data_IF_370225322883
#
_entry.id   IF_370225322883
#
_cell.length_a   1.000
_cell.length_b   1.000
_cell.length_c   1.000
_cell.angle_alpha   90.00
_cell.angle_beta   90.00
_cell.angle_gamma   90.00
#
_symmetry.space_group_name_H-M   'P 1'
#
loop_
_entity.id
_entity.type
_entity.pdbx_description
1 polymer ?
#
# COMPACT_ATOMS: atom_id res chain seq x y z
N UNK A 1 -30.63 -92.23 20.91
CA UNK A 1 -30.40 -91.70 22.35
C UNK A 1 -30.21 -90.84 23.42
N UNK A 2 -30.50 -91.19 24.47
CA UNK A 2 -30.00 -89.60 25.54
C UNK A 2 -29.85 -88.21 25.51
N UNK A 3 -30.16 -87.51 26.16
CA UNK A 3 -30.80 -87.55 27.78
C UNK A 3 -31.25 -85.57 27.23
N UNK A 4 -32.43 -85.25 28.07
CA UNK A 4 -33.05 -84.12 29.23
C UNK A 4 -31.15 -83.26 29.45
N UNK A 5 -31.76 -81.82 29.74
CA UNK A 5 -32.66 -81.22 30.42
C UNK A 5 -32.39 -80.05 30.93
N UNK A 6 -33.07 -78.71 30.22
CA UNK A 6 -33.48 -77.27 30.98
C UNK A 6 -32.06 -76.53 30.88
N UNK A 7 -32.51 -75.28 31.27
CA UNK A 7 -33.53 -74.10 31.73
C UNK A 7 -33.32 -72.75 31.04
N UNK A 8 -34.32 -72.07 31.16
CA UNK A 8 -34.84 -70.71 30.49
C UNK A 8 -33.82 -69.38 31.28
N UNK A 9 -34.44 -68.27 30.95
CA UNK A 9 -35.22 -67.51 30.24
C UNK A 9 -34.34 -66.31 29.62
N UNK A 10 -35.35 -65.38 28.31
CA UNK A 10 -35.42 -64.15 28.49
C UNK A 10 -34.20 -63.29 28.14
N UNK A 11 -33.41 -62.36 27.06
CA UNK A 11 -34.09 -61.55 26.65
C UNK A 11 -33.03 -61.07 25.09
N UNK A 12 -33.18 -60.19 24.24
CA UNK A 12 -33.75 -58.86 24.06
C UNK A 12 -34.47 -59.04 22.62
N UNK A 13 -35.23 -58.52 22.04
CA UNK A 13 -34.99 -57.41 20.41
C UNK A 13 -34.02 -56.20 20.00
N UNK A 14 -33.34 -56.28 19.35
CA UNK A 14 -33.22 -54.75 18.64
C UNK A 14 -33.58 -53.59 18.64
N UNK A 15 -32.32 -52.69 18.33
CA UNK A 15 -32.49 -51.28 17.52
C UNK A 15 -32.65 -50.22 18.03
N UNK A 16 -31.65 -50.48 19.01
CA UNK A 16 -31.14 -48.55 19.22
C UNK A 16 -30.06 -48.03 18.03
N UNK A 17 -30.49 -47.13 17.34
CA UNK A 17 -29.46 -46.23 16.46
C UNK A 17 -28.59 -45.54 17.51
N UNK A 18 -27.56 -46.14 16.90
CA UNK A 18 -26.13 -45.92 17.32
C UNK A 18 -25.85 -43.85 16.77
N UNK A 19 -26.37 -43.08 17.67
CA UNK A 19 -26.40 -42.09 17.67
C UNK A 19 -25.50 -41.60 19.14
N UNK A 20 -24.37 -42.27 18.48
CA UNK A 20 -23.26 -42.05 19.19
C UNK A 20 -22.34 -40.83 19.89
N UNK A 21 -23.09 -40.13 20.12
CA UNK A 21 -22.75 -38.62 20.38
C UNK A 21 -21.63 -38.04 20.55
N UNK A 22 -20.81 -37.00 19.73
CA UNK A 22 -19.75 -36.50 19.61
C UNK A 22 -19.35 -35.71 20.96
N UNK A 23 -18.27 -36.54 22.30
CA UNK A 23 -18.67 -36.56 23.14
C UNK A 23 -17.43 -35.09 23.28
N UNK A 24 -17.92 -34.09 23.81
CA UNK A 24 -17.35 -32.67 24.59
C UNK A 24 -16.19 -31.90 23.74
N UNK A 25 -16.71 -31.01 22.47
CA UNK A 25 -15.84 -30.01 22.22
C UNK A 25 -16.18 -28.99 23.60
N UNK A 26 -15.40 -28.37 24.23
CA UNK A 26 -15.89 -27.88 24.99
C UNK A 26 -16.82 -26.58 25.33
N UNK A 27 -18.14 -26.61 26.03
CA UNK A 27 -18.96 -25.97 25.20
C UNK A 27 -18.93 -24.18 25.33
N UNK A 28 -18.01 -23.71 26.33
CA UNK A 28 -17.89 -22.23 26.65
C UNK A 28 -17.69 -21.60 25.44
N UNK A 29 -16.50 -22.26 24.48
CA UNK A 29 -16.46 -21.04 23.32
C UNK A 29 -17.60 -21.14 22.20
N UNK A 30 -18.06 -22.15 22.10
CA UNK A 30 -19.47 -22.48 20.84
C UNK A 30 -20.87 -22.11 21.55
N UNK A 31 -20.92 -22.01 22.46
CA UNK A 31 -22.07 -21.21 23.44
C UNK A 31 -21.76 -19.80 23.21
N UNK A 32 -20.41 -19.50 23.72
CA UNK A 32 -20.43 -18.00 23.56
C UNK A 32 -21.05 -17.18 22.18
N UNK A 33 -20.26 -18.19 21.25
CA UNK A 33 -20.68 -18.20 19.53
C UNK A 33 -22.13 -18.48 19.44
N UNK A 34 -23.03 -18.78 19.79
CA UNK A 34 -24.49 -18.85 19.71
C UNK A 34 -25.17 -18.05 20.54
N UNK A 35 -24.68 -17.58 21.55
CA UNK A 35 -25.10 -16.16 22.38
C UNK A 35 -24.94 -15.51 21.00
N UNK A 36 -23.62 -15.06 21.24
CA UNK A 36 -23.82 -13.56 20.33
C UNK A 36 -24.22 -14.20 18.64
N UNK A 37 -24.31 -15.07 17.65
CA UNK A 37 -25.16 -15.06 17.15
C UNK A 37 -27.10 -14.84 17.17
N UNK A 38 -27.14 -15.45 18.16
CA UNK A 38 -28.84 -14.84 18.42
C UNK A 38 -28.71 -13.39 19.10
N UNK A 39 -27.59 -12.82 19.35
CA UNK A 39 -27.81 -11.47 20.03
C UNK A 39 -27.36 -9.90 19.11
N UNK A 40 -27.20 -10.82 17.84
CA UNK A 40 -26.15 -10.08 16.25
C UNK A 40 -27.44 -10.07 15.74
N UNK A 41 -28.84 -11.70 16.00
CA UNK A 41 -29.55 -11.79 15.10
C UNK A 41 -30.88 -10.66 15.63
N UNK A 42 -31.08 -10.29 16.60
CA UNK A 42 -31.80 -9.83 17.67
C UNK A 42 -31.70 -8.13 17.52
N UNK A 43 -30.02 -7.74 17.52
CA UNK A 43 -29.75 -6.47 16.65
C UNK A 43 -29.95 -6.27 15.24
N UNK A 44 -29.95 -6.82 14.34
CA UNK A 44 -30.54 -6.89 13.11
C UNK A 44 -31.55 -6.53 13.09
N UNK A 45 -32.59 -7.49 13.98
CA UNK A 45 -34.36 -7.07 13.81
C UNK A 45 -34.71 -6.13 14.20
N UNK A 46 -33.92 -4.97 15.20
CA UNK A 46 -33.92 -3.74 15.45
C UNK A 46 -33.39 -2.98 14.45
N UNK A 47 -33.31 -3.27 13.31
CA UNK A 47 -33.24 -2.47 12.58
C UNK A 47 -31.48 -1.54 12.70
N UNK A 48 -31.21 -1.94 13.08
CA UNK A 48 -29.33 -1.45 13.39
C UNK A 48 -28.90 -1.38 12.11
N UNK A 49 -27.59 -0.50 11.96
CA UNK A 49 -26.86 0.14 10.48
C UNK A 49 -26.10 -1.01 10.56
N UNK A 50 -25.75 -1.76 8.99
CA UNK A 50 -24.81 -2.60 9.06
C UNK A 50 -23.42 -2.64 9.08
N UNK A 51 -23.18 -1.23 9.36
CA UNK A 51 -21.59 -1.02 9.82
C UNK A 51 -21.46 -0.68 11.06
N UNK A 52 -22.63 -0.74 11.89
CA UNK A 52 -22.72 -0.74 13.61
C UNK A 52 -22.64 -2.47 13.90
N UNK A 53 -23.11 -3.25 13.00
CA UNK A 53 -23.49 -4.64 12.68
C UNK A 53 -21.88 -5.19 12.76
N UNK A 54 -21.39 -4.70 11.84
CA UNK A 54 -19.67 -5.26 11.04
C UNK A 54 -18.54 -4.53 12.37
N UNK A 55 -19.15 -3.56 12.61
CA UNK A 55 -18.21 -3.16 14.06
C UNK A 55 -18.12 -4.18 15.20
N UNK A 56 -19.44 -4.37 15.41
CA UNK A 56 -19.78 -5.59 16.52
C UNK A 56 -18.79 -6.72 16.64
N UNK A 57 -18.74 -7.35 14.76
CA UNK A 57 -18.13 -8.23 14.53
C UNK A 57 -16.81 -8.71 14.91
N UNK A 58 -16.05 -7.27 13.83
CA UNK A 58 -14.60 -6.99 13.89
C UNK A 58 -14.44 -6.80 15.26
N UNK A 59 -14.90 -6.27 16.76
CA UNK A 59 -14.58 -6.20 17.91
C UNK A 59 -14.52 -7.84 18.29
N UNK A 60 -15.82 -8.55 18.35
CA UNK A 60 -15.58 -9.39 18.51
C UNK A 60 -14.80 -10.49 18.02
N UNK A 61 -14.60 -10.79 16.63
CA UNK A 61 -13.69 -11.19 16.35
C UNK A 61 -11.98 -11.01 16.52
N UNK A 62 -11.73 -9.86 16.84
CA UNK A 62 -10.31 -9.72 17.15
C UNK A 62 -9.95 -10.08 18.49
N UNK A 63 -10.73 -10.18 19.52
CA UNK A 63 -10.91 -11.03 21.23
C UNK A 63 -10.84 -12.58 20.88
N UNK A 64 -11.57 -13.36 19.55
CA UNK A 64 -10.93 -14.32 19.49
C UNK A 64 -9.80 -15.00 18.29
N UNK A 65 -9.50 -13.79 17.79
CA UNK A 65 -8.30 -14.24 16.64
C UNK A 65 -7.71 -13.33 16.48
N UNK A 66 -6.40 -12.86 17.90
CA UNK A 66 -5.26 -12.05 17.50
C UNK A 66 -4.38 -11.53 16.30
N UNK A 67 -4.81 -12.61 15.87
CA UNK A 67 -4.29 -12.00 14.09
C UNK A 67 -5.01 -11.50 13.44
N UNK A 68 -6.30 -11.17 13.93
CA UNK A 68 -7.27 -10.01 13.14
C UNK A 68 -6.86 -8.67 14.19
N UNK A 69 -5.82 -8.41 15.08
CA UNK A 69 -5.38 -6.68 15.63
C UNK A 69 -4.50 -6.06 14.53
N UNK A 70 -4.66 -4.93 14.19
CA UNK A 70 -3.80 -4.35 13.14
C UNK A 70 -2.38 -3.97 13.44
N UNK A 71 -1.75 -4.22 14.74
CA UNK A 71 -0.48 -4.05 15.10
C UNK A 71 -0.49 -4.44 16.79
N UNK A 72 1.02 -5.02 16.78
CA UNK A 72 2.10 -5.35 17.56
C UNK A 72 1.58 -5.83 18.69
N UNK A 73 0.42 -6.57 18.70
CA UNK A 73 0.47 -7.38 20.14
C UNK A 73 1.07 -8.32 20.09
N UNK A 74 2.14 -8.66 20.71
CA UNK A 74 3.00 -9.67 21.11
C UNK A 74 2.11 -10.59 22.27
N UNK A 75 1.02 -10.91 22.16
CA UNK A 75 -0.03 -11.79 22.46
C UNK A 75 0.70 -13.54 22.80
N UNK A 76 1.54 -13.30 23.89
CA UNK A 76 1.71 -15.00 24.16
C UNK A 76 -0.14 -15.14 24.55
N UNK A 77 -0.53 -16.54 23.55
CA UNK A 77 -1.75 -16.82 23.86
C UNK A 77 -0.96 -17.70 25.55
N UNK A 78 -1.49 -17.54 26.08
CA UNK A 78 -1.39 -18.34 27.34
C UNK A 78 -2.38 -19.62 26.89
N UNK A 79 -0.71 -20.48 26.72
CA UNK A 79 -1.67 -21.92 26.59
C UNK A 79 -2.09 -23.13 27.77
N UNK A 80 -3.05 -22.63 28.07
CA UNK A 80 -3.95 -23.07 29.30
C UNK A 80 -4.59 -23.94 28.97
N UNK A 81 -4.88 -25.67 28.95
CA UNK A 81 -5.15 -26.74 28.87
C UNK A 81 -4.35 -27.75 27.46
N UNK A 82 -4.04 -28.67 27.91
CA UNK A 82 -3.12 -29.58 26.73
C UNK A 82 -4.23 -30.13 25.33
N UNK A 83 -4.37 -29.05 24.83
CA UNK A 83 -5.93 -29.28 23.86
C UNK A 83 -5.11 -29.47 22.85
N UNK A 84 -5.20 -30.75 21.32
CA UNK A 84 -4.43 -31.14 20.68
C UNK A 84 -4.49 -30.44 19.27
N UNK A 85 -3.17 -29.96 18.77
CA UNK A 85 -3.64 -29.34 17.60
C UNK A 85 -4.67 -29.21 16.62
N UNK A 86 -5.34 -30.01 16.40
CA UNK A 86 -6.14 -30.82 15.15
C UNK A 86 -7.56 -30.17 16.08
N UNK A 87 -7.87 -30.12 17.27
CA UNK A 87 -8.96 -29.75 18.04
C UNK A 87 -8.67 -28.19 17.85
N UNK A 88 -7.74 -27.74 17.77
CA UNK A 88 -7.68 -26.14 18.31
C UNK A 88 -7.75 -25.65 17.22
N UNK A 89 -7.30 -26.19 15.81
CA UNK A 89 -7.41 -25.95 13.90
C UNK A 89 -8.75 -26.22 13.90
N UNK A 90 -9.68 -27.19 14.30
CA UNK A 90 -11.20 -27.52 13.83
C UNK A 90 -11.90 -26.24 14.66
N UNK A 91 -11.91 -26.03 15.98
CA UNK A 91 -12.24 -24.56 16.36
C UNK A 91 -11.91 -23.65 15.65
N UNK A 92 -10.93 -23.01 15.45
CA UNK A 92 -10.64 -21.69 14.38
C UNK A 92 -11.23 -22.23 12.94
N UNK A 93 -11.19 -22.75 12.64
CA UNK A 93 -11.76 -23.09 11.62
C UNK A 93 -13.40 -22.96 11.42
N UNK A 94 -13.79 -23.80 12.32
CA UNK A 94 -15.41 -23.65 12.48
C UNK A 94 -15.76 -21.64 13.11
N UNK A 95 -14.89 -20.99 13.73
CA UNK A 95 -15.00 -19.80 14.40
C UNK A 95 -15.04 -19.14 13.06
N UNK A 96 -13.94 -19.12 11.71
CA UNK A 96 -13.84 -18.76 10.66
C UNK A 96 -15.28 -18.49 9.52
N UNK A 97 -15.43 -20.05 9.63
CA UNK A 97 -16.68 -19.93 8.33
C UNK A 97 -17.74 -19.73 9.10
N UNK A 98 -17.96 -19.57 10.47
CA UNK A 98 -19.19 -19.19 11.63
C UNK A 98 -18.99 -17.35 10.90
N UNK A 99 -18.00 -16.77 11.89
CA UNK A 99 -17.94 -15.74 11.17
C UNK A 99 -18.49 -14.91 9.72
N UNK A 100 -17.59 -15.60 8.63
CA UNK A 100 -18.22 -15.00 7.28
C UNK A 100 -19.61 -15.60 7.00
N UNK A 101 -20.40 -16.38 8.09
CA UNK A 101 -21.57 -16.59 7.29
C UNK A 101 -22.29 -15.21 8.18
N UNK A 102 -22.37 -14.60 8.50
CA UNK A 102 -22.36 -13.53 9.54
C UNK A 102 -22.47 -11.98 8.94
N UNK A 103 -21.49 -12.20 8.37
CA UNK A 103 -20.83 -10.84 8.07
C UNK A 103 -22.30 -10.21 7.17
N UNK A 104 -22.31 -8.37 7.32
CA UNK A 104 -23.41 -7.69 6.65
C UNK A 104 -23.13 -7.97 5.21
N UNK A 105 -23.98 -8.33 4.60
CA UNK A 105 -23.83 -7.97 2.78
C UNK A 105 -23.53 -6.81 2.70
N UNK A 106 -23.50 -5.64 3.15
CA UNK A 106 -23.59 -4.08 2.41
C UNK A 106 -22.33 -4.00 2.24
N UNK A 107 -21.75 -3.16 1.26
CA UNK A 107 -20.60 -2.25 1.28
C UNK A 107 -20.26 -1.73 2.03
N UNK A 108 -18.60 -1.96 2.25
CA UNK A 108 -18.09 -1.01 3.78
C UNK A 108 -19.01 -0.84 4.80
N UNK A 109 -19.61 -2.17 5.11
CA UNK A 109 -19.74 -2.10 6.63
C UNK A 109 -18.87 -3.22 7.76
N UNK A 110 -17.65 -3.64 6.55
CA UNK A 110 -16.40 -4.45 7.48
C UNK A 110 -14.91 -4.09 6.58
N UNK A 111 -14.57 -2.77 7.11
CA UNK A 111 -13.26 -2.43 6.90
C UNK A 111 -12.77 -3.34 5.98
N UNK A 112 -12.15 -3.46 4.87
CA UNK A 112 -10.88 -3.96 3.75
C UNK A 112 -9.98 -5.00 4.44
N UNK A 113 -8.87 -4.15 4.84
CA UNK A 113 -8.01 -4.67 5.97
C UNK A 113 -8.75 -5.90 6.89
N UNK A 114 -9.69 -5.75 7.30
CA UNK A 114 -9.79 -7.12 8.36
C UNK A 114 -10.53 -7.73 7.20
N UNK A 115 -11.29 -7.78 5.96
CA UNK A 115 -11.56 -9.04 5.55
C UNK A 115 -10.07 -9.72 5.23
N UNK A 116 -9.06 -9.05 4.58
CA UNK A 116 -8.03 -9.26 3.90
C UNK A 116 -7.29 -10.28 5.20
N UNK A 117 -7.10 -10.09 6.60
CA UNK A 117 -6.49 -10.79 7.58
C UNK A 117 -7.49 -11.62 7.83
N UNK A 118 -9.22 -11.78 8.13
CA UNK A 118 -9.56 -12.52 8.21
C UNK A 118 -9.93 -13.71 6.71
N UNK A 119 -9.66 -13.07 5.39
CA UNK A 119 -9.32 -14.32 4.25
C UNK A 119 -7.39 -15.15 4.37
N UNK A 120 -6.55 -14.24 5.32
CA UNK A 120 -5.49 -15.08 5.51
C UNK A 120 -5.29 -15.67 6.57
N UNK A 121 -6.17 -15.93 7.34
CA UNK A 121 -6.65 -16.65 8.45
C UNK A 121 -7.21 -17.66 7.90
N UNK A 122 -8.22 -17.61 7.18
CA UNK A 122 -9.21 -18.80 6.47
C UNK A 122 -8.72 -19.50 5.53
N UNK A 123 -7.40 -18.78 4.83
CA UNK A 123 -6.54 -19.98 3.53
C UNK A 123 -5.67 -20.55 4.86
N UNK A 124 -5.10 -20.11 5.43
CA UNK A 124 -3.90 -20.97 7.05
C UNK A 124 -4.97 -21.78 7.81
N UNK A 125 -6.19 -21.42 7.88
CA UNK A 125 -7.10 -22.62 8.22
C UNK A 125 -7.99 -23.59 7.43
N UNK A 126 -7.96 -23.35 6.07
CA UNK A 126 -7.64 -24.65 5.03
C UNK A 126 -9.40 -24.25 4.95
N UNK A 127 -10.61 -23.42 5.06
CA UNK A 127 -11.93 -22.85 4.80
C UNK A 127 -12.26 -23.65 3.49
N UNK A 128 -13.61 -23.89 4.27
CA UNK A 128 -14.60 -24.41 2.28
C UNK A 128 -14.70 -23.33 1.57
N UNK A 129 -14.27 -24.00 -0.21
CA UNK A 129 -14.58 -22.88 -0.92
C UNK A 129 -15.13 -21.45 -1.14
N UNK A 130 -16.44 -22.23 -0.94
CA UNK A 130 -17.84 -21.24 -0.26
C UNK A 130 -17.04 -19.76 0.13
N UNK A 131 -16.97 -20.17 1.28
CA UNK A 131 -16.32 -19.00 2.43
C UNK A 131 -15.78 -18.00 1.87
N UNK A 132 -14.49 -18.80 1.01
CA UNK A 132 -13.51 -17.97 0.75
C UNK A 132 -13.46 -17.37 -0.89
N UNK A 133 -14.56 -17.83 -1.27
CA UNK A 133 -15.17 -17.16 -2.30
C UNK A 133 -16.30 -15.57 -1.68
N UNK A 134 -16.76 -15.84 -0.81
CA UNK A 134 -17.35 -14.56 -0.49
C UNK A 134 -16.65 -13.89 0.01
N UNK A 135 -15.40 -14.23 0.61
CA UNK A 135 -14.46 -13.71 0.96
C UNK A 135 -13.64 -12.27 -0.05
N UNK A 136 -13.54 -13.26 -0.88
CA UNK A 136 -12.40 -12.85 -2.34
C UNK A 136 -14.18 -11.81 -2.64
N UNK A 137 -15.25 -12.10 -3.00
CA UNK A 137 -16.04 -10.94 -3.70
C UNK A 137 -15.84 -9.78 -3.06
N UNK A 138 -16.53 -9.74 -1.66
CA UNK A 138 -16.43 -8.66 -0.73
C UNK A 138 -15.12 -7.95 -0.67
N UNK A 139 -13.93 -8.62 -0.93
CA UNK A 139 -12.75 -7.53 -0.73
C UNK A 139 -12.58 -7.00 -2.35
N UNK A 140 -12.73 -7.71 -3.42
CA UNK A 140 -12.76 -7.26 -4.95
C UNK A 140 -13.78 -5.82 -4.84
N UNK A 141 -14.69 -6.00 -3.65
CA UNK A 141 -15.96 -4.76 -4.30
C UNK A 141 -14.83 -3.42 -3.42
N UNK A 142 -14.01 -3.74 -2.60
CA UNK A 142 -13.56 -2.26 -1.87
C UNK A 142 -12.18 -2.25 -2.04
N UNK A 143 -11.24 -3.07 -3.01
CA UNK A 143 -9.87 -3.37 -2.87
C UNK A 143 -8.83 -1.97 -3.12
N UNK A 144 -9.61 -0.75 -3.19
CA UNK A 144 -9.12 0.39 -3.52
C UNK A 144 -9.07 1.26 -1.88
N UNK A 145 -9.22 0.38 -0.94
CA UNK A 145 -8.97 1.02 0.94
C UNK A 145 -8.19 -0.42 1.08
N UNK A 146 -7.91 -1.47 0.51
CA UNK A 146 -6.51 -2.15 0.88
C UNK A 146 -5.36 -1.23 1.03
N UNK A 147 -4.87 -1.75 2.27
CA UNK A 147 -2.82 -1.93 2.62
C UNK A 147 -2.19 -2.42 1.78
N UNK A 148 -1.35 -2.37 1.41
CA UNK A 148 -0.14 -3.38 1.08
C UNK A 148 -0.05 -4.53 1.67
N UNK A 149 0.52 -4.05 3.19
CA UNK A 149 0.55 -5.35 4.34
C UNK A 149 -0.57 -6.35 4.47
N UNK A 150 -2.08 -5.77 4.63
CA UNK A 150 -2.93 -6.93 4.61
C UNK A 150 -3.15 -7.44 3.35
N UNK A 151 -2.97 -7.05 2.17
CA UNK A 151 -2.20 -7.75 0.65
C UNK A 151 -1.48 -8.48 0.68
N UNK A 152 -0.73 -8.49 1.30
CA UNK A 152 0.68 -9.93 1.55
C UNK A 152 0.27 -11.11 2.09
N UNK A 153 -0.49 -11.77 1.44
CA UNK A 153 -1.16 -12.90 1.75
C UNK A 153 -0.42 -14.20 1.39
N UNK A 154 0.69 -14.94 2.58
CA UNK A 154 1.23 -15.93 2.24
C UNK A 154 0.65 -16.83 1.29
N UNK A 155 1.51 -17.56 0.83
CA UNK A 155 1.37 -19.07 0.45
C UNK A 155 1.03 -20.15 1.13
N UNK A 156 -0.02 -20.49 1.19
CA UNK A 156 -0.24 -21.77 2.18
C UNK A 156 -0.28 -23.26 1.40
N UNK A 157 -0.03 -23.28 0.33
CA UNK A 157 0.26 -24.62 -0.28
C UNK A 157 1.30 -25.30 -0.29
N UNK A 158 1.92 -26.27 0.11
CA UNK A 158 2.65 -26.98 0.09
C UNK A 158 3.37 -27.31 -1.24
N UNK A 159 2.83 -27.19 -2.35
CA UNK A 159 3.80 -27.58 -3.44
C UNK A 159 3.82 -26.08 -3.97
N UNK A 160 3.66 -25.14 -3.20
CA UNK A 160 3.64 -23.84 -3.94
C UNK A 160 5.51 -23.34 -3.55
N UNK A 161 5.93 -22.83 -4.36
CA UNK A 161 7.37 -22.25 -4.64
C UNK A 161 7.23 -20.71 -3.52
N UNK A 162 6.39 -20.73 -4.04
CA UNK A 162 6.12 -18.40 -4.21
C UNK A 162 5.97 -18.49 -2.52
N UNK A 163 6.43 -17.32 -1.73
CA UNK A 163 6.38 -16.88 -0.57
C UNK A 163 5.20 -16.18 0.09
N UNK A 164 4.14 -15.66 -1.50
CA UNK A 164 3.07 -15.06 -1.05
C UNK A 164 2.12 -15.97 -2.63
N UNK A 165 0.73 -16.09 -2.06
CA UNK A 165 -0.32 -16.32 -3.24
C UNK A 165 -1.20 -14.94 -3.95
N UNK A 166 0.16 -15.31 -5.28
CA UNK A 166 0.09 -14.20 -5.95
C UNK A 166 -0.87 -14.03 -7.24
N UNK A 167 -1.73 -15.50 -6.86
CA UNK A 167 -2.68 -16.37 -7.82
C UNK A 167 -3.92 -15.63 -7.34
N UNK A 168 -3.96 -15.51 -5.83
CA UNK A 168 -5.08 -14.16 -5.15
C UNK A 168 -5.16 -13.47 -5.47
N UNK A 169 -4.06 -12.63 -5.51
CA UNK A 169 -4.27 -11.23 -6.08
C UNK A 169 -4.60 -11.09 -7.38
N UNK A 170 -4.15 -11.48 -8.47
CA UNK A 170 -4.71 -11.81 -9.63
C UNK A 170 -6.00 -11.77 -9.66
N UNK A 171 -7.05 -13.28 -9.05
CA UNK A 171 -8.45 -13.04 -8.70
C UNK A 171 -8.80 -11.46 -8.31
N UNK A 172 -8.61 -11.52 -7.24
CA UNK A 172 -8.88 -9.71 -6.46
C UNK A 172 -8.82 -9.23 -7.31
N UNK A 173 -7.76 -8.39 -8.09
CA UNK A 173 -7.66 -7.75 -9.10
C UNK A 173 -8.98 -8.04 -10.16
N UNK A 174 -8.70 -9.05 -11.12
CA UNK A 174 -10.06 -9.45 -12.19
C UNK A 174 -11.21 -9.11 -11.46
N UNK A 175 -11.64 -9.87 -10.69
CA UNK A 175 -12.98 -9.57 -9.86
C UNK A 175 -13.03 -7.95 -9.65
N UNK A 176 -12.32 -6.98 -9.37
CA UNK A 176 -12.41 -5.63 -9.14
C UNK A 176 -12.43 -5.19 -10.37
N UNK A 177 -11.63 -5.53 -11.26
CA UNK A 177 -11.99 -4.58 -13.10
C UNK A 177 -13.59 -4.89 -13.42
N UNK A 178 -13.54 -6.46 -13.48
CA UNK A 178 -14.91 -6.93 -13.73
C UNK A 178 -16.06 -6.26 -12.73
N UNK A 179 -16.36 -6.06 -11.69
CA UNK A 179 -17.01 -5.11 -10.85
C UNK A 179 -17.06 -3.49 -11.27
N UNK A 180 -15.77 -3.18 -12.56
CA UNK A 180 -16.13 -1.66 -13.07
C UNK A 180 -17.07 -1.24 -14.01
N UNK A 181 -17.00 -2.69 -14.89
CA UNK A 181 -18.27 -2.70 -15.67
C UNK A 181 -20.02 -2.04 -15.91
N UNK A 182 -20.16 -2.09 -14.35
CA UNK A 182 -21.59 -1.55 -13.99
C UNK A 182 -21.23 0.26 -14.07
N UNK A 183 -20.45 0.73 -14.14
CA UNK A 183 -19.99 1.99 -14.11
C UNK A 183 -20.22 2.16 -12.41
N UNK A 184 -19.53 1.53 -11.74
CA UNK A 184 -19.96 1.35 -10.14
C UNK A 184 -18.64 2.02 -9.33
N UNK A 185 -17.55 2.06 -10.01
CA UNK A 185 -15.95 2.45 -9.54
C UNK A 185 -15.77 3.63 -9.79
N UNK A 186 -15.33 5.14 -9.17
CA UNK A 186 -14.88 5.97 -9.63
C UNK A 186 -13.58 5.79 -10.18
N UNK A 187 -12.70 6.37 -11.17
CA UNK A 187 -11.27 6.18 -11.66
C UNK A 187 -10.38 7.10 -10.51
N UNK A 188 -10.53 7.29 -9.44
CA UNK A 188 -9.86 7.36 -8.26
C UNK A 188 -9.79 6.31 -7.58
N UNK A 189 -10.67 5.02 -7.37
CA UNK A 189 -10.46 3.62 -6.79
C UNK A 189 -9.47 2.76 -7.89
N UNK A 190 -10.23 3.20 -9.09
CA UNK A 190 -9.01 2.42 -10.18
C UNK A 190 -7.64 2.76 -10.07
N UNK A 191 -6.84 3.70 -9.79
CA UNK A 191 -5.63 4.76 -9.66
C UNK A 191 -5.31 4.20 -8.19
N UNK A 192 -6.15 3.97 -7.02
CA UNK A 192 -5.59 3.27 -6.17
C UNK A 192 -5.25 2.24 -6.42
N UNK A 193 -5.98 1.04 -6.70
CA UNK A 193 -5.48 -0.53 -7.13
C UNK A 193 -4.25 -0.64 -7.90
N UNK A 194 -4.72 0.63 -9.08
CA UNK A 194 -3.03 0.77 -9.53
C UNK A 194 -2.20 0.20 -8.92
N UNK A 195 -1.27 1.53 -8.39
CA UNK A 195 -0.38 1.75 -7.48
C UNK A 195 -0.43 0.84 -5.98
N UNK A 196 -1.63 -0.02 -5.80
CA UNK A 196 -1.65 -0.99 -4.40
C UNK A 196 -0.98 -2.17 -5.38
N UNK A 197 -1.25 -2.75 -6.48
CA UNK A 197 -0.56 -3.35 -7.71
C UNK A 197 0.68 -3.29 -8.19
N UNK A 198 1.00 -2.17 -8.27
CA UNK A 198 2.52 -1.54 -9.02
C UNK A 198 3.41 -2.34 -7.12
N UNK A 199 2.94 -1.65 -6.12
CA UNK A 199 3.43 -1.87 -5.09
C UNK A 199 3.93 -2.98 -4.94
N UNK A 200 2.91 -3.83 -4.84
CA UNK A 200 2.91 -5.52 -4.37
C UNK A 200 3.49 -6.19 -5.85
N UNK A 201 4.15 -5.88 -6.74
CA UNK A 201 4.49 -6.34 -8.05
C UNK A 201 6.19 -6.16 -7.53
N UNK A 202 6.27 -4.86 -6.81
CA UNK A 202 7.72 -4.41 -6.54
C UNK A 202 8.03 -5.10 -5.27
N UNK A 203 7.19 -6.13 -4.31
CA UNK A 203 7.77 -6.67 -3.00
C UNK A 203 7.49 -8.14 -3.29
N UNK A 204 6.79 -8.90 -4.47
CA UNK A 204 6.63 -10.20 -4.81
C UNK A 204 7.63 -9.85 -5.98
N UNK A 205 7.96 -9.23 -6.69
CA UNK A 205 9.26 -9.25 -7.47
C UNK A 205 10.75 -9.76 -6.85
N UNK A 206 10.27 -9.52 -5.62
CA UNK A 206 11.67 -10.08 -4.61
C UNK A 206 12.13 -11.82 -4.70
N UNK A 207 10.97 -12.46 -4.35
CA UNK A 207 10.80 -14.35 -4.47
C UNK A 207 11.42 -14.37 -5.68
N UNK A 208 12.27 -14.76 -5.81
CA UNK A 208 13.57 -15.86 -7.11
C UNK A 208 12.41 -16.82 -7.38
N UNK A 209 10.91 -17.29 -6.83
CA UNK A 209 10.22 -18.55 -7.46
C UNK A 209 9.07 -17.70 -8.14
N UNK A 210 9.26 -16.37 -8.05
CA UNK A 210 8.10 -15.90 -8.80
C UNK A 210 8.16 -16.58 -10.51
N UNK A 211 7.13 -16.81 -10.75
CA UNK A 211 7.00 -16.98 -12.21
C UNK A 211 6.86 -15.41 -13.19
N UNK A 212 7.29 -15.43 -14.31
CA UNK A 212 7.40 -14.48 -15.19
C UNK A 212 5.87 -14.42 -16.17
N UNK A 213 5.01 -15.68 -15.59
CA UNK A 213 3.38 -15.78 -16.08
C UNK A 213 2.67 -15.00 -14.92
N UNK A 214 2.97 -15.03 -13.74
CA UNK A 214 2.17 -14.70 -12.74
C UNK A 214 2.35 -12.91 -12.86
N UNK A 215 3.77 -12.56 -13.00
CA UNK A 215 4.06 -11.18 -12.99
C UNK A 215 3.58 -10.60 -14.27
N UNK A 216 3.63 -10.74 -15.25
CA UNK A 216 2.98 -10.65 -16.52
C UNK A 216 0.89 -10.68 -16.24
N UNK A 217 0.96 -11.73 -15.66
CA UNK A 217 -0.87 -11.60 -15.64
C UNK A 217 -1.06 -10.60 -14.77
N UNK A 218 -0.61 -10.50 -13.61
CA UNK A 218 -1.11 -9.18 -12.38
C UNK A 218 -1.05 -7.89 -12.96
N UNK A 219 -0.14 -7.73 -13.70
CA UNK A 219 0.86 -6.21 -14.46
C UNK A 219 -0.04 -5.71 -15.32
N UNK A 220 -0.63 -6.75 -15.68
CA UNK A 220 -2.10 -6.58 -17.03
C UNK A 220 -2.99 -7.08 -16.59
N UNK A 221 -3.06 -7.06 -15.57
CA UNK A 221 -4.78 -7.32 -15.21
C UNK A 221 -5.43 -5.67 -15.14
N UNK A 222 -4.61 -5.23 -15.08
CA UNK A 222 -5.42 -3.26 -14.86
C UNK A 222 -5.31 -2.98 -16.35
N UNK A 223 -6.56 -1.92 -16.80
CA UNK A 223 -6.52 -1.31 -17.89
C UNK A 223 -5.72 -0.51 -18.26
N UNK A 224 -5.16 -0.04 -19.47
CA UNK A 224 -4.04 0.87 -19.35
C UNK A 224 -4.28 2.50 -18.94
N UNK A 225 -5.89 2.65 -18.86
CA UNK A 225 -5.76 4.21 -18.21
C UNK A 225 -5.66 4.17 -16.46
N UNK A 226 -5.85 2.58 -16.06
CA UNK A 226 -5.93 3.05 -14.49
C UNK A 226 -4.26 3.76 -13.67
N UNK A 227 -3.14 3.57 -14.76
CA UNK A 227 -1.85 4.15 -14.76
C UNK A 227 -1.66 5.69 -15.02
N UNK A 228 -1.74 6.50 -14.02
CA UNK A 228 -1.32 7.93 -14.77
C UNK A 228 0.09 8.20 -15.01
N UNK A 229 1.01 7.57 -14.15
CA UNK A 229 2.08 7.53 -14.20
C UNK A 229 2.48 6.14 -14.04
N UNK A 230 3.74 5.36 -15.05
CA UNK A 230 4.20 3.75 -15.11
C UNK A 230 5.63 3.86 -14.16
N UNK A 231 6.02 4.90 -13.19
CA UNK A 231 6.75 4.68 -12.42
C UNK A 231 7.09 3.89 -11.41
N UNK A 232 5.60 3.58 -10.76
CA UNK A 232 5.66 1.88 -10.12
C UNK A 232 5.76 0.96 -10.49
N UNK A 233 4.58 0.68 -12.07
CA UNK A 233 5.17 -0.27 -12.63
C UNK A 233 6.76 -0.86 -13.31
N UNK A 234 7.82 0.29 -13.24
CA UNK A 234 8.87 0.17 -13.96
C UNK A 234 9.69 0.08 -12.74
N UNK A 235 9.56 0.63 -11.68
CA UNK A 235 10.07 -0.10 -10.55
C UNK A 235 10.03 -1.62 -9.96
N UNK A 236 8.98 -2.08 -10.39
CA UNK A 236 8.51 -3.79 -9.56
C UNK A 236 8.90 -4.59 -11.09
N UNK A 237 9.20 -3.75 -12.31
CA UNK A 237 9.80 -4.52 -13.05
C UNK A 237 11.44 -4.57 -13.01
N UNK A 238 11.97 -3.78 -12.62
CA UNK A 238 13.28 -3.50 -12.07
C UNK A 238 13.95 -4.42 -10.85
N UNK A 239 13.12 -4.21 -9.93
CA UNK A 239 12.95 -5.00 -8.94
C UNK A 239 13.10 -6.77 -9.42
N UNK A 240 12.29 -7.08 -10.67
CA UNK A 240 12.17 -8.33 -10.93
C UNK A 240 13.60 -8.93 -11.40
N UNK A 241 13.48 -8.11 -12.41
CA UNK A 241 14.85 -7.96 -13.13
C UNK A 241 16.01 -8.01 -12.39
N UNK A 242 16.30 -7.65 -11.01
CA UNK A 242 17.66 -7.57 -10.51
C UNK A 242 17.28 -9.29 -9.62
N UNK A 243 16.22 -9.41 -9.60
CA UNK A 243 16.01 -10.98 -8.78
C UNK A 243 16.00 -12.12 -9.22
N UNK A 244 15.86 -11.26 -10.66
CA UNK A 244 15.75 -13.27 -11.47
C UNK A 244 16.79 -13.23 -12.71
N UNK A 245 18.53 -12.85 -12.60
CA UNK A 245 19.46 -12.84 -13.42
C UNK A 245 19.29 -13.83 -14.53
N UNK A 246 18.47 -14.99 -14.58
CA UNK A 246 17.98 -16.18 -15.32
C UNK A 246 16.81 -15.71 -16.71
N UNK A 247 16.46 -14.30 -16.26
CA UNK A 247 15.19 -14.53 -17.39
C UNK A 247 15.86 -13.65 -18.30
N UNK A 248 15.49 -14.66 -19.72
CA UNK A 248 16.12 -14.36 -21.03
C UNK A 248 15.76 -13.04 -21.82
N UNK A 249 16.63 -12.83 -22.74
CA UNK A 249 16.66 -11.61 -23.30
C UNK A 249 14.94 -11.36 -24.14
N UNK A 250 14.24 -12.63 -24.54
CA UNK A 250 12.95 -12.38 -25.27
C UNK A 250 11.80 -11.98 -24.00
N UNK A 251 12.44 -12.23 -22.86
CA UNK A 251 11.16 -12.34 -21.38
C UNK A 251 11.54 -10.82 -20.43
N UNK A 252 12.89 -10.19 -20.79
CA UNK A 252 12.79 -8.92 -20.44
C UNK A 252 12.11 -8.02 -21.21
N UNK A 253 11.97 -8.44 -23.00
CA UNK A 253 11.47 -7.63 -24.10
C UNK A 253 10.08 -7.96 -23.55
N UNK A 254 9.11 -8.90 -22.98
CA UNK A 254 8.00 -8.91 -23.08
C UNK A 254 7.99 -8.07 -21.74
N UNK A 255 8.37 -7.85 -20.28
CA UNK A 255 8.03 -6.93 -19.59
C UNK A 255 8.46 -6.01 -19.12
N UNK A 256 9.18 -5.25 -20.63
CA UNK A 256 9.49 -4.03 -21.22
C UNK A 256 8.35 -3.53 -21.78
N UNK A 257 7.37 -4.88 -22.65
CA UNK A 257 6.46 -3.71 -23.33
C UNK A 257 4.92 -3.62 -22.54
N UNK A 258 4.80 -3.82 -21.04
CA UNK A 258 4.19 -3.54 -20.26
C UNK A 258 4.41 -2.06 -19.52
N UNK A 259 5.13 -1.27 -20.26
CA UNK A 259 5.46 -0.37 -19.89
C UNK A 259 5.41 1.28 -21.17
N UNK A 260 4.68 2.09 -20.34
CA UNK A 260 4.53 3.26 -21.54
C UNK A 260 5.03 4.16 -21.20
N UNK A 261 6.33 4.51 -21.91
CA UNK A 261 7.53 4.80 -21.76
C UNK A 261 7.06 6.86 -21.88
N UNK A 262 5.74 7.28 -22.45
CA UNK A 262 5.20 8.23 -22.41
C UNK A 262 4.90 8.92 -21.13
N UNK A 263 4.37 7.85 -19.98
CA UNK A 263 4.18 7.78 -18.61
C UNK A 263 4.58 7.95 -17.63
N UNK A 264 6.29 7.91 -18.10
CA UNK A 264 7.09 7.60 -17.26
C UNK A 264 7.51 9.15 -17.03
N UNK A 265 8.16 9.52 -15.49
CA UNK A 265 8.72 10.90 -15.17
C UNK A 265 9.89 11.21 -15.55
N UNK A 266 10.65 12.10 -15.68
CA UNK A 266 11.84 12.13 -16.21
C UNK A 266 12.81 12.00 -14.90
N UNK A 267 12.64 11.56 -14.26
CA UNK A 267 13.67 10.61 -12.96
C UNK A 267 13.11 9.15 -13.59
N UNK A 268 12.30 9.13 -13.63
CA UNK A 268 11.89 7.03 -13.94
C UNK A 268 12.36 7.41 -15.20
N UNK A 269 12.40 7.76 -16.12
CA UNK A 269 12.83 7.84 -17.58
C UNK A 269 14.63 8.16 -18.04
N UNK A 270 15.19 8.73 -16.71
CA UNK A 270 16.88 8.86 -16.33
C UNK A 270 16.70 7.71 -15.98
N UNK A 271 16.62 7.25 -14.81
CA UNK A 271 16.89 5.86 -14.66
C UNK A 271 16.69 4.96 -15.25
N UNK A 272 16.08 4.41 -16.47
CA UNK A 272 15.30 3.64 -17.62
C UNK A 272 16.45 3.62 -18.58
N UNK A 273 17.21 4.45 -18.63
CA UNK A 273 18.27 4.99 -19.69
C UNK A 273 18.79 4.44 -19.36
N UNK A 274 19.28 4.82 -18.19
CA UNK A 274 20.95 4.39 -17.57
C UNK A 274 20.73 2.73 -17.49
N UNK A 275 20.01 2.20 -17.32
CA UNK A 275 19.60 0.80 -16.85
C UNK A 275 20.21 -0.69 -17.83
N UNK A 276 21.07 -1.16 -17.45
CA UNK A 276 21.55 -2.04 -18.09
C UNK A 276 21.19 -3.69 -18.46
N UNK A 277 20.09 -3.76 -17.87
CA UNK A 277 19.48 -4.80 -17.81
C UNK A 277 18.13 -4.57 -18.73
N UNK A 278 17.94 -3.54 -19.26
CA UNK A 278 16.79 -3.32 -20.31
C UNK A 278 17.32 -3.47 -21.21
N UNK A 279 16.49 -3.87 -22.33
CA UNK A 279 16.96 -4.32 -23.91
C UNK A 279 17.34 -2.95 -24.72
N UNK A 280 18.23 -2.73 -25.23
CA UNK A 280 18.41 -1.52 -26.14
C UNK A 280 17.65 -0.69 -26.59
N UNK A 281 16.88 -1.72 -27.20
CA UNK A 281 15.11 -1.06 -27.78
C UNK A 281 14.47 0.06 -26.67
N UNK A 282 13.96 -0.76 -25.29
CA UNK A 282 13.61 0.37 -24.61
C UNK A 282 13.60 1.34 -23.78
N UNK A 283 15.49 1.54 -24.14
CA UNK A 283 16.25 2.71 -23.71
C UNK A 283 15.85 3.48 -24.75
N UNK A 284 15.77 3.38 -25.90
CA UNK A 284 15.84 4.03 -26.80
C UNK A 284 14.20 4.88 -27.03
N UNK A 285 13.36 3.60 -26.34
CA UNK A 285 11.86 4.45 -26.58
C UNK A 285 11.61 5.00 -25.49
N UNK A 286 12.50 4.89 -24.42
CA UNK A 286 12.80 5.65 -23.13
C UNK A 286 13.14 7.18 -23.85
N UNK A 287 14.07 7.31 -24.30
CA UNK A 287 14.88 8.18 -25.00
C UNK A 287 13.99 9.15 -25.86
N UNK A 288 13.64 8.53 -26.58
CA UNK A 288 12.87 9.24 -27.95
C UNK A 288 11.38 9.66 -26.73
N UNK A 289 10.93 9.28 -26.09
CA UNK A 289 9.68 9.54 -25.69
C UNK A 289 9.80 11.02 -24.84
N UNK A 290 11.29 11.17 -24.13
CA UNK A 290 11.98 12.44 -23.00
C UNK A 290 11.82 13.49 -24.65
N UNK A 291 12.54 12.80 -25.40
CA UNK A 291 12.87 14.18 -26.62
C UNK A 291 11.80 14.61 -27.29
N UNK A 292 10.47 14.17 -27.23
CA UNK A 292 8.92 14.27 -27.51
C UNK A 292 8.54 15.03 -26.29
N UNK A 293 8.35 14.85 -25.52
CA UNK A 293 8.09 16.09 -24.18
C UNK A 293 8.83 16.86 -24.49
N UNK A 294 10.36 17.48 -24.25
CA UNK A 294 11.02 18.63 -24.58
C UNK A 294 10.69 19.31 -25.60
N UNK A 295 10.52 18.77 -26.45
CA UNK A 295 10.16 19.53 -28.11
C UNK A 295 9.13 19.88 -28.24
N UNK A 296 8.04 19.38 -27.48
CA UNK A 296 6.66 19.80 -27.15
C UNK A 296 6.60 21.28 -26.39
N UNK A 297 7.42 21.26 -25.37
CA UNK A 297 7.63 22.63 -24.26
C UNK A 297 7.91 23.80 -25.09
N UNK A 298 9.38 23.29 -26.12
CA UNK A 298 9.69 24.44 -26.95
C UNK A 298 8.76 24.81 -27.87
N UNK A 299 7.50 24.02 -29.13
CA UNK A 299 6.82 24.58 -29.34
C UNK A 299 5.97 25.37 -28.93
N UNK A 300 5.13 24.99 -27.67
CA UNK A 300 4.88 25.50 -26.91
C UNK A 300 4.97 27.10 -26.65
N UNK A 301 6.15 26.95 -26.50
CA UNK A 301 7.01 28.23 -25.84
C UNK A 301 6.86 29.15 -27.01
N UNK A 302 7.21 28.50 -28.43
CA UNK A 302 7.00 29.31 -29.44
C UNK A 302 6.21 29.93 -30.25
N UNK A 303 4.66 29.12 -29.30
CA UNK A 303 3.59 29.73 -29.84
C UNK A 303 3.30 31.09 -28.81
N UNK A 304 3.71 31.74 -28.18
CA UNK A 304 3.05 32.49 -27.63
C UNK A 304 3.85 33.94 -28.12
N UNK A 305 4.62 33.97 -29.22
CA UNK A 305 5.54 34.78 -29.57
C UNK A 305 4.96 35.04 -31.08
N UNK A 306 4.25 34.26 -31.77
CA UNK A 306 3.98 34.30 -33.24
C UNK A 306 2.51 34.84 -33.15
N UNK A 307 2.17 35.73 -33.01
CA UNK A 307 0.96 36.48 -33.51
C UNK A 307 1.22 37.42 -34.36
N UNK A 308 1.88 37.07 -35.66
CA UNK A 308 1.83 37.60 -37.12
C UNK A 308 1.88 36.98 -38.10
N UNK A 309 0.50 36.97 -38.78
CA UNK A 309 0.38 36.68 -40.31
C UNK A 309 0.35 34.77 -40.86
N UNK A 310 -0.75 34.35 -41.30
CA UNK A 310 -0.77 33.43 -42.14
C UNK A 310 -0.23 33.52 -43.84
N UNK A 311 0.68 32.70 -44.62
CA UNK A 311 0.59 33.22 -45.70
C UNK A 311 1.37 31.28 -46.18
N UNK A 312 0.75 30.44 -46.99
CA UNK A 312 0.75 30.06 -48.57
C UNK A 312 1.86 29.06 -48.54
N UNK A 313 2.06 28.15 -48.82
CA UNK A 313 2.64 26.75 -49.57
C UNK A 313 3.48 25.78 -48.94
N UNK A 314 3.64 24.57 -49.09
CA UNK A 314 4.57 24.04 -49.55
C UNK A 314 5.37 23.15 -48.27
N UNK A 315 4.43 21.67 -48.47
CA UNK A 315 4.90 20.56 -47.43
C UNK A 315 6.09 19.64 -47.89
N UNK A 316 6.87 19.82 -47.37
CA UNK A 316 7.90 18.63 -47.41
C UNK A 316 8.81 18.07 -45.94
N UNK A 317 8.73 16.79 -45.70
CA UNK A 317 9.32 16.32 -44.20
C UNK A 317 10.76 17.28 -43.90
N UNK A 318 11.18 17.40 -43.00
CA UNK A 318 12.03 17.16 -42.08
C UNK A 318 11.94 17.88 -40.63
N UNK A 319 11.69 17.33 -39.55
CA UNK A 319 12.23 17.56 -38.37
C UNK A 319 13.52 17.85 -37.95
N UNK A 320 14.37 18.49 -38.56
CA UNK A 320 15.86 18.79 -38.38
C UNK A 320 15.94 19.78 -36.84
N UNK A 321 16.20 19.88 -36.42
CA UNK A 321 16.52 20.33 -34.80
C UNK A 321 17.26 22.01 -35.13
N UNK A 322 15.92 22.94 -35.03
CA UNK A 322 16.09 24.28 -35.23
C UNK A 322 17.15 24.20 -33.86
N UNK A 323 18.54 24.78 -34.63
CA UNK A 323 19.81 25.76 -34.02
C UNK A 323 18.80 26.86 -33.51
N UNK A 324 18.85 27.11 -32.37
CA UNK A 324 18.16 28.77 -32.23
C UNK A 324 19.59 29.52 -32.39
N UNK A 325 19.00 30.94 -33.13
CA UNK A 325 19.66 31.34 -33.84
C UNK A 325 20.50 31.85 -32.76
N UNK A 326 21.73 33.11 -32.69
CA UNK A 326 22.48 33.70 -32.07
C UNK A 326 22.20 34.54 -31.49
N UNK A 327 21.01 35.16 -32.09
CA UNK A 327 20.04 36.27 -31.45
C UNK A 327 19.60 35.87 -30.17
N UNK A 328 18.83 34.64 -31.01
CA UNK A 328 17.26 34.23 -29.94
C UNK A 328 18.51 33.56 -28.46
N UNK A 329 19.44 32.85 -28.81
CA UNK A 329 20.07 32.56 -27.14
C UNK A 329 20.76 33.60 -26.69
N UNK A 330 20.95 35.25 -26.92
CA UNK A 330 21.73 35.89 -26.59
C UNK A 330 20.09 36.75 -25.47
N UNK A 331 18.66 36.47 -26.31
CA UNK A 331 17.41 36.80 -25.65
C UNK A 331 17.47 36.53 -24.62
N UNK A 332 17.28 34.87 -24.49
CA UNK A 332 16.90 33.97 -23.60
C UNK A 332 18.55 34.14 -22.65
N UNK A 333 19.07 34.46 -22.46
CA UNK A 333 20.29 34.84 -21.84
C UNK A 333 19.94 35.79 -20.71
N UNK A 334 19.37 36.78 -21.45
CA UNK A 334 19.21 38.32 -20.90
C UNK A 334 17.75 38.15 -20.21
N UNK A 335 16.93 37.32 -20.88
CA UNK A 335 15.81 36.83 -19.54
C UNK A 335 16.10 36.10 -18.57
N UNK A 336 17.23 35.12 -18.09
CA UNK A 336 17.45 34.10 -17.17
C UNK A 336 18.25 35.28 -16.66
N UNK A 337 19.04 36.12 -16.83
CA UNK A 337 19.92 37.14 -16.30
C UNK A 337 19.00 38.09 -15.30
N UNK A 338 17.60 38.46 -16.14
CA UNK A 338 17.15 39.31 -15.40
C UNK A 338 16.15 38.81 -14.55
N UNK A 339 15.70 37.38 -14.79
CA UNK A 339 14.51 36.15 -13.50
C UNK A 339 15.81 36.34 -12.36
N UNK A 340 16.80 35.65 -12.59
CA UNK A 340 18.48 35.83 -11.66
C UNK A 340 18.33 36.54 -10.20
N UNK A 341 17.22 37.89 -11.00
CA UNK A 341 17.90 39.46 -10.36
C UNK A 341 16.75 39.58 -9.75
N UNK A 342 15.38 38.98 -10.45
CA UNK A 342 14.34 39.34 -9.93
C UNK A 342 14.07 38.18 -8.71
N UNK A 343 15.04 37.13 -8.76
CA UNK A 343 15.36 35.87 -7.85
C UNK A 343 15.65 36.77 -6.17
N UNK A 344 16.64 37.34 -7.05
CA UNK A 344 17.79 37.84 -5.67
C UNK A 344 17.18 38.67 -5.12
N UNK A 345 16.12 39.44 -5.90
CA UNK A 345 15.58 40.80 -5.29
C UNK A 345 14.47 40.34 -4.40
N UNK A 346 13.91 39.53 -4.61
CA UNK A 346 12.32 38.60 -3.85
C UNK A 346 13.00 38.23 -2.46
N UNK A 347 13.98 37.61 -2.84
CA UNK A 347 14.97 36.37 -1.74
C UNK A 347 14.94 38.22 -0.72
N UNK A 348 16.03 38.81 -0.80
CA UNK A 348 16.24 40.10 -0.29
C UNK A 348 14.51 40.78 0.51
N UNK A 349 13.50 40.57 -0.46
CA UNK A 349 12.40 41.13 0.48
C UNK A 349 11.50 40.35 1.29
N UNK A 350 11.76 38.81 1.32
CA UNK A 350 11.29 37.87 1.62
C UNK A 350 11.86 38.17 3.55
N UNK A 351 13.69 38.33 3.26
CA UNK A 351 14.29 38.23 4.20
C UNK A 351 14.12 39.55 5.40
N UNK A 352 13.56 40.49 4.57
CA UNK A 352 13.71 41.73 5.05
C UNK A 352 11.85 41.80 6.16
N UNK A 353 11.60 40.54 4.94
CA UNK A 353 9.52 40.57 5.86
C UNK A 353 10.11 39.70 7.31
N UNK A 354 10.60 38.56 7.17
CA UNK A 354 11.07 38.07 8.08
C UNK A 354 11.46 38.51 9.36
N UNK A 355 12.40 39.15 9.43
CA UNK A 355 13.44 39.93 10.27
C UNK A 355 11.97 40.90 10.69
N UNK A 356 10.71 41.85 10.14
CA UNK A 356 10.05 42.11 10.70
C UNK A 356 9.04 41.40 11.53
N UNK A 357 8.41 40.03 10.89
CA UNK A 357 7.89 39.27 11.69
C UNK A 357 8.82 38.75 13.60
N UNK A 358 9.57 38.38 12.80
CA UNK A 358 10.57 38.33 14.44
C UNK A 358 10.85 39.41 15.54
N UNK A 359 10.94 40.17 14.71
CA UNK A 359 10.75 41.86 15.72
C UNK A 359 9.44 41.91 16.00
N UNK A 360 8.38 41.70 15.62
CA UNK A 360 7.01 41.42 15.92
C UNK A 360 6.56 40.17 17.10
N UNK A 361 7.54 39.30 16.99
CA UNK A 361 7.03 38.15 17.71
C UNK A 361 7.76 38.77 18.78
N UNK A 362 9.01 38.98 19.05
CA UNK A 362 9.40 39.46 20.25
C UNK A 362 8.95 40.65 20.79
N UNK A 363 8.18 41.33 20.12
CA UNK A 363 7.25 42.84 20.94
C UNK A 363 5.94 41.53 21.45
N UNK A 364 5.51 40.89 20.98
CA UNK A 364 4.45 39.88 21.61
C UNK A 364 4.62 38.92 22.88
N UNK A 365 6.41 38.95 23.00
CA UNK A 365 7.14 37.93 23.96
C UNK A 365 7.31 39.10 25.21
N UNK A 366 7.29 40.24 24.65
CA UNK A 366 7.74 41.61 25.81
C UNK A 366 6.17 41.73 26.47
N UNK A 367 4.89 41.55 25.76
CA UNK A 367 4.05 42.42 26.19
C UNK A 367 3.46 40.85 26.92
N UNK A 368 4.20 39.85 27.16
CA UNK A 368 3.62 38.63 27.89
C UNK A 368 4.74 38.90 29.37
N UNK A 369 5.43 39.18 29.21
CA UNK A 369 6.26 39.55 30.60
C UNK A 369 5.74 40.06 31.81
N UNK A 370 4.92 41.37 31.35
CA UNK A 370 4.33 41.86 32.59
C UNK A 370 2.69 41.27 33.69
N UNK A 371 3.08 40.07 33.08
CA UNK A 371 1.55 39.47 33.52
C UNK A 371 1.82 38.78 34.63
N UNK A 372 3.30 38.22 35.40
CA UNK A 372 3.80 37.52 36.02
C UNK A 372 4.67 38.33 37.64
N UNK A 373 3.68 39.73 37.69
CA UNK A 373 4.41 40.37 39.28
C UNK A 373 3.11 40.63 39.78
N UNK A 374 2.20 39.89 40.20
CA UNK A 374 1.12 40.58 41.05
C UNK A 374 0.74 39.11 41.74
N UNK A 375 0.38 39.34 43.09
CA UNK A 375 -0.23 38.01 43.89
C UNK A 375 0.14 37.50 44.07
N UNK A 376 1.41 37.69 45.47
CA UNK A 376 2.17 36.25 45.87
C UNK A 376 2.39 36.96 47.83
N UNK A 377 1.09 36.68 48.19
CA UNK A 377 1.01 36.16 49.85
C UNK A 377 -0.30 35.38 50.53
N UNK A 378 -0.02 34.54 51.49
CA UNK A 378 -1.01 33.57 52.14
C UNK A 378 -1.18 32.49 51.49
N UNK A 379 -0.81 31.54 52.01
CA UNK A 379 -0.63 30.31 53.27
C UNK A 379 -1.64 29.12 52.97
N UNK A 380 -1.24 28.00 53.89
CA UNK A 380 -2.18 26.63 53.40
C UNK A 380 -2.25 25.14 53.10
N UNK A 381 -0.59 24.95 53.53
CA UNK A 381 -1.25 23.79 53.61
C UNK A 381 -2.29 22.33 52.62
N UNK A 382 -1.82 21.62 52.32
CA UNK A 382 -2.42 20.01 52.40
C UNK A 382 -2.13 19.28 51.22
N UNK A 383 -1.83 18.15 50.98
CA UNK A 383 -1.72 16.65 50.18
C UNK A 383 -2.26 16.70 49.38
N UNK A 384 -1.74 16.24 47.97
CA UNK A 384 -2.23 15.01 47.62
C UNK A 384 -3.79 15.22 46.56
N UNK A 385 -3.61 14.85 44.85
CA UNK A 385 -3.97 14.10 44.38
C UNK A 385 -3.41 13.79 42.67
N UNK A 386 -2.91 12.94 42.22
CA UNK A 386 -3.05 12.69 41.08
C UNK A 386 -4.04 12.42 40.14
N UNK A 387 -5.04 12.86 39.32
CA UNK A 387 -5.84 12.88 38.19
C UNK A 387 -6.02 13.59 37.07
N UNK A 388 -6.22 13.24 35.92
CA UNK A 388 -6.58 13.60 34.55
C UNK A 388 -6.06 13.65 33.29
N UNK A 389 -6.12 12.89 32.46
CA UNK A 389 -6.64 12.66 31.49
C UNK A 389 -6.92 14.23 30.46
N UNK A 390 -6.93 14.82 29.44
CA UNK A 390 -6.72 13.93 28.26
C UNK A 390 -6.84 14.62 26.99
N UNK A 391 -6.49 14.71 25.79
CA UNK A 391 -7.12 15.70 24.54
C UNK A 391 -7.01 16.85 24.60
N UNK A 392 -7.19 17.82 23.89
CA UNK A 392 -6.43 17.62 22.30
C UNK A 392 -5.66 19.02 21.80
N UNK A 393 -5.25 19.41 20.49
CA UNK A 393 -5.33 18.67 19.08
C UNK A 393 -4.71 18.91 17.82
N UNK A 394 -4.59 18.57 16.54
CA UNK A 394 -3.82 19.25 15.70
C UNK A 394 -3.12 20.68 15.62
N UNK A 395 -2.02 20.44 15.06
CA UNK A 395 -0.58 21.01 14.56
C UNK A 395 -0.23 20.41 12.91
N UNK A 396 -0.61 21.17 12.04
CA UNK A 396 0.40 20.88 10.86
C UNK A 396 1.84 20.46 10.52
N UNK A 397 2.57 19.79 10.71
CA UNK A 397 4.30 19.52 10.65
C UNK A 397 4.72 19.52 9.32
N UNK A 398 5.08 20.71 8.30
CA UNK A 398 5.38 20.72 7.42
C UNK A 398 6.89 20.84 7.71
N UNK A 399 7.71 19.71 7.25
CA UNK A 399 9.32 19.60 7.73
C UNK A 399 9.70 19.60 5.89
N UNK A 400 10.62 20.56 5.96
CA UNK A 400 11.62 20.66 4.47
C UNK A 400 13.19 20.63 5.47
N UNK A 401 13.93 19.15 5.24
CA UNK A 401 15.35 19.18 6.10
C UNK A 401 15.93 20.41 5.27
N UNK A 402 16.96 21.27 5.39
CA UNK A 402 18.42 21.29 5.28
C UNK A 402 19.13 21.95 6.42
N UNK A 403 19.92 21.55 6.72
CA UNK A 403 21.36 22.07 7.32
C UNK A 403 22.51 20.70 6.79
N UNK A 404 23.06 21.34 6.26
CA UNK A 404 24.77 20.58 5.52
C UNK A 404 25.39 21.93 5.51
N UNK A 405 26.39 22.32 6.88
CA UNK A 405 27.56 23.05 6.88
C UNK A 405 28.63 22.21 5.76
N UNK A 406 28.95 23.26 4.67
CA UNK A 406 29.86 23.53 3.91
C UNK A 406 31.24 23.97 4.84
N UNK A 407 32.38 23.45 4.99
CA UNK A 407 33.70 23.82 5.56
C UNK A 407 34.39 24.51 4.76
N UNK A 408 35.08 25.79 5.37
CA UNK A 408 35.73 26.54 4.20
C UNK A 408 37.13 25.86 4.14
N UNK A 409 37.82 25.36 3.04
CA UNK A 409 39.32 25.39 3.24
C UNK A 409 39.96 26.51 2.94
N UNK A 410 40.94 26.88 3.70
CA UNK A 410 41.55 28.03 3.32
C UNK A 410 43.25 26.78 3.31
N UNK A 411 43.90 27.64 2.28
CA UNK A 411 45.25 27.19 1.61
C UNK A 411 46.81 27.87 2.82
N UNK A 412 47.50 26.54 2.50
CA UNK A 412 48.69 27.17 2.61
C UNK A 412 49.31 26.49 1.52
N UNK A 413 51.49 26.82 1.45
CA UNK A 413 51.63 26.55 -0.17
C UNK A 413 52.69 25.64 0.47
N UNK A 414 53.04 24.80 -1.33
CA UNK A 414 54.31 24.10 -1.60
C UNK A 414 55.67 23.70 -1.01
N UNK A 415 56.43 23.01 -1.62
CA UNK A 415 56.50 22.30 -2.10
C UNK A 415 56.72 20.88 -2.41
N UNK A 416 56.91 19.80 -3.54
CA UNK A 416 57.53 18.90 -3.93
C UNK A 416 58.88 18.86 -4.01
N UNK A 417 59.71 18.08 -3.54
CA UNK A 417 60.95 17.22 -4.20
C UNK A 417 60.78 16.18 -5.25
N UNK A 418 61.52 16.21 -6.71
CA UNK A 418 61.04 14.74 -7.36
C UNK A 418 62.65 14.05 -7.22
N UNK A 419 62.64 12.99 -7.36
CA UNK A 419 63.72 11.67 -7.36
C UNK A 419 63.63 10.68 -8.14
N UNK A 420 64.22 10.88 -9.07
CA UNK A 420 64.42 9.48 -10.67
C UNK A 420 65.75 8.68 -10.18
N UNK A 421 65.65 7.58 -10.71
CA UNK A 421 66.17 6.58 -11.12
C UNK A 421 65.92 5.37 -10.09
N UNK A 422 65.52 3.85 -10.88
CA UNK A 422 66.27 3.44 -11.68
C UNK A 422 66.92 2.55 -10.88
N UNK A 423 66.67 1.08 -11.06
CA UNK A 423 67.16 -0.15 -11.23
C UNK A 423 66.26 -1.12 -11.71
#
# INVERSE_FOLDING_TARGET
MKKQCFTEPETSPNQQVTLEYCCWFEDACILDMDCFIKTLSNIKQKGVRSDLIGSIITHYASKWLPDLESSNSNSNANANSPESVTTSWMKKRFFVETLVSVLPPDKDSIPCNFLLRLLKTANMVLVESTYRTDLENRISWQLDQASLKELMIPSFSHTCGTLLDVELVIRLVKRFISLDHDGVKTGAALVKVAKLVDCYLAEAGLDANLSLSQFVALAGALPNHARATDDGLYRAIDTYLKAHPSVSKQERKSLCRLIDSRKLTPEASLHAAQNERLPVRAVIQVLFSEQTKLNRHVDWSASFSSLRSPSGYGGVLDPQARCLSKREMNTQQMEIKKLKEDVYRLQSQCNVMQAQMDKMAEKKKSFFKWKKLAFSKSIGEMENVEQDEAETEFGFGRQTPMDMKTSTVVKSRTPHKWRKSMS
#
